data_IF_314124756869
#
_entry.id   IF_314124756869
#
_cell.length_a   1.000
_cell.length_b   1.000
_cell.length_c   1.000
_cell.angle_alpha   90.00
_cell.angle_beta   90.00
_cell.angle_gamma   90.00
#
_symmetry.space_group_name_H-M   'P 1'
#
loop_
_entity.id
_entity.type
_entity.pdbx_description
1 polymer ?
#
# COMPACT_ATOMS: atom_id res chain seq x y z
N UNK A 1 37.77 -76.28 32.15
CA UNK A 1 36.65 -77.12 30.96
C UNK A 1 35.51 -75.91 31.06
N UNK A 2 35.09 -74.89 29.97
CA UNK A 2 34.05 -74.44 29.54
C UNK A 2 34.07 -73.93 27.85
N UNK A 3 32.99 -74.77 27.64
CA UNK A 3 33.12 -74.78 25.83
C UNK A 3 32.80 -73.17 25.24
N UNK A 4 33.50 -72.88 24.01
CA UNK A 4 32.70 -71.79 23.59
C UNK A 4 32.96 -72.00 22.07
N UNK A 5 32.28 -72.68 20.82
CA UNK A 5 32.44 -72.97 19.69
C UNK A 5 32.51 -71.94 18.87
N UNK A 6 33.49 -72.02 17.54
CA UNK A 6 33.86 -71.35 16.47
C UNK A 6 32.71 -70.79 15.82
N UNK A 7 32.91 -69.39 15.27
CA UNK A 7 32.35 -69.04 14.15
C UNK A 7 33.54 -68.33 13.05
N UNK A 8 33.54 -68.86 11.68
CA UNK A 8 34.23 -68.44 10.71
C UNK A 8 33.17 -67.41 9.87
N UNK A 9 33.95 -66.90 9.21
CA UNK A 9 33.88 -65.84 7.71
C UNK A 9 33.44 -64.69 7.95
N UNK A 10 34.94 -64.39 7.41
CA UNK A 10 35.02 -62.96 6.42
C UNK A 10 34.53 -62.84 5.15
N UNK A 11 33.74 -61.95 4.73
CA UNK A 11 33.87 -61.36 3.27
C UNK A 11 32.91 -60.12 3.56
N UNK A 12 33.75 -58.93 3.08
CA UNK A 12 33.06 -58.08 2.88
C UNK A 12 32.63 -57.79 1.23
N UNK A 13 30.77 -57.42 1.23
CA UNK A 13 30.83 -57.24 0.13
C UNK A 13 30.48 -55.35 0.48
N UNK A 14 31.88 -54.77 -0.54
CA UNK A 14 31.35 -53.39 -1.06
C UNK A 14 30.22 -52.46 -1.21
N UNK A 15 29.61 -51.57 -0.44
CA UNK A 15 28.33 -51.14 -0.40
C UNK A 15 28.79 -49.39 -1.01
N UNK A 16 28.95 -49.79 -2.71
CA UNK A 16 28.65 -48.32 -3.09
C UNK A 16 27.52 -47.11 -2.60
N UNK A 17 28.37 -46.05 -2.58
CA UNK A 17 27.40 -44.93 -2.29
C UNK A 17 26.27 -44.51 -3.14
N UNK A 18 24.91 -45.17 -2.61
CA UNK A 18 23.27 -44.79 -3.00
C UNK A 18 23.88 -43.43 -3.36
N UNK A 19 24.26 -42.69 -4.92
CA UNK A 19 23.96 -41.34 -4.56
C UNK A 19 22.67 -40.71 -4.90
N UNK A 20 22.02 -40.27 -4.40
CA UNK A 20 20.76 -39.44 -4.31
C UNK A 20 20.65 -38.95 -5.75
N UNK A 21 19.57 -39.44 -6.64
CA UNK A 21 19.43 -38.33 -7.75
C UNK A 21 19.69 -39.15 -9.05
N UNK A 22 20.30 -40.72 -9.00
CA UNK A 22 20.12 -41.60 -10.31
C UNK A 22 18.93 -41.86 -11.21
N UNK A 23 17.95 -42.60 -9.76
CA UNK A 23 16.54 -42.68 -10.26
C UNK A 23 15.87 -41.14 -10.80
N UNK A 24 16.38 -40.18 -10.92
CA UNK A 24 15.22 -38.89 -11.22
C UNK A 24 15.83 -38.85 -13.04
N UNK A 25 17.14 -39.14 -13.44
CA UNK A 25 17.17 -39.10 -14.80
C UNK A 25 16.72 -39.64 -16.11
N UNK A 26 16.09 -40.53 -15.61
CA UNK A 26 15.02 -41.03 -16.81
C UNK A 26 13.73 -40.47 -16.66
N UNK A 27 13.47 -39.93 -15.70
CA UNK A 27 12.35 -38.67 -15.61
C UNK A 27 12.81 -37.40 -16.74
N UNK A 28 13.83 -36.47 -16.12
CA UNK A 28 14.18 -35.66 -16.83
C UNK A 28 14.69 -35.56 -18.37
N UNK A 29 15.61 -37.14 -18.76
CA UNK A 29 15.27 -37.04 -19.83
C UNK A 29 14.08 -37.04 -20.65
N UNK A 30 13.03 -38.22 -19.84
CA UNK A 30 11.39 -37.74 -20.58
C UNK A 30 11.03 -36.44 -20.80
N UNK A 31 10.90 -35.91 -20.03
CA UNK A 31 10.49 -34.60 -19.75
C UNK A 31 11.51 -33.21 -20.90
N UNK A 32 12.80 -33.64 -21.29
CA UNK A 32 13.28 -32.93 -21.76
C UNK A 32 12.99 -33.30 -23.18
N UNK A 33 13.05 -34.54 -23.50
CA UNK A 33 12.17 -35.14 -24.80
C UNK A 33 11.03 -34.52 -25.23
N UNK A 34 10.15 -34.34 -24.11
CA UNK A 34 8.54 -33.97 -24.44
C UNK A 34 8.34 -32.47 -24.59
N UNK A 35 9.58 -31.58 -23.90
CA UNK A 35 9.27 -30.03 -24.21
C UNK A 35 10.05 -29.87 -25.67
N UNK A 36 11.33 -30.36 -26.17
CA UNK A 36 11.95 -30.47 -27.44
C UNK A 36 11.18 -31.29 -28.62
N UNK A 37 9.79 -31.97 -27.86
CA UNK A 37 9.09 -32.64 -29.35
C UNK A 37 7.81 -31.48 -29.18
N UNK A 38 7.68 -30.82 -28.46
CA UNK A 38 6.88 -29.51 -28.33
C UNK A 38 7.03 -28.47 -28.70
N UNK A 39 8.20 -27.98 -28.85
CA UNK A 39 8.91 -26.75 -29.39
C UNK A 39 8.83 -27.01 -30.92
N UNK A 40 8.85 -28.19 -31.50
CA UNK A 40 9.08 -28.32 -32.83
C UNK A 40 7.82 -28.73 -32.89
N UNK A 41 6.70 -29.11 -32.41
CA UNK A 41 5.77 -28.77 -32.75
C UNK A 41 5.07 -26.62 -33.32
N UNK A 42 5.33 -26.40 -32.24
CA UNK A 42 4.98 -24.60 -32.67
C UNK A 42 5.69 -24.02 -33.65
N UNK A 43 5.27 -24.53 -34.88
CA UNK A 43 5.43 -23.72 -36.33
C UNK A 43 5.07 -21.94 -36.16
N UNK A 44 5.83 -21.08 -35.80
CA UNK A 44 5.90 -19.89 -35.69
C UNK A 44 5.18 -19.09 -36.77
N UNK A 45 3.84 -19.16 -37.69
CA UNK A 45 3.09 -18.44 -38.73
C UNK A 45 4.12 -17.01 -38.61
N UNK A 46 4.35 -16.51 -39.40
CA UNK A 46 4.96 -14.87 -39.86
C UNK A 46 3.21 -14.25 -40.06
N UNK A 47 2.41 -13.75 -39.34
CA UNK A 47 1.62 -12.86 -39.32
C UNK A 47 1.44 -11.78 -39.67
N UNK A 48 2.63 -11.22 -39.46
CA UNK A 48 2.70 -9.42 -39.48
C UNK A 48 2.18 -8.90 -40.77
N UNK A 49 2.27 -9.62 -41.83
CA UNK A 49 1.37 -8.88 -42.72
C UNK A 49 -0.05 -8.91 -42.59
N UNK A 50 -0.60 -10.09 -41.85
CA UNK A 50 -1.89 -9.94 -41.71
C UNK A 50 -2.40 -9.13 -40.75
N UNK A 51 -1.18 -8.75 -39.53
CA UNK A 51 -1.59 -7.48 -38.66
C UNK A 51 -1.44 -6.56 -39.62
N UNK A 52 -0.35 -6.10 -40.10
CA UNK A 52 -0.51 -4.91 -41.01
C UNK A 52 -1.68 -4.14 -42.05
N UNK A 53 -2.11 -5.93 -42.65
CA UNK A 53 -3.43 -5.60 -43.29
C UNK A 53 -4.50 -5.38 -42.42
N UNK A 54 -4.92 -5.43 -41.48
CA UNK A 54 -5.85 -5.83 -40.29
C UNK A 54 -5.57 -4.13 -39.98
N UNK A 55 -4.46 -3.63 -39.45
CA UNK A 55 -4.46 -1.57 -39.07
C UNK A 55 -5.10 -1.01 -40.00
N UNK A 56 -4.23 -1.43 -41.61
CA UNK A 56 -4.74 -0.39 -42.56
C UNK A 56 -6.18 -0.53 -43.11
N UNK A 57 -6.75 -1.43 -42.96
CA UNK A 57 -8.34 -1.47 -43.29
C UNK A 57 -9.30 -1.03 -41.99
N UNK A 58 -8.59 -1.14 -41.03
CA UNK A 58 -9.28 -0.24 -39.56
C UNK A 58 -8.94 1.68 -40.41
N UNK A 59 -8.19 2.05 -41.17
CA UNK A 59 -7.83 2.98 -41.41
C UNK A 59 -8.85 3.84 -42.62
N UNK A 60 -9.45 2.67 -43.48
CA UNK A 60 -10.01 3.11 -44.50
C UNK A 60 -11.59 2.95 -44.38
N UNK A 61 -12.52 2.56 -43.12
CA UNK A 61 -13.08 2.75 -42.76
C UNK A 61 -14.05 4.17 -42.19
N UNK A 62 -13.30 4.91 -42.55
CA UNK A 62 -13.94 5.98 -41.41
C UNK A 62 -14.24 7.01 -42.10
N UNK A 63 -15.42 7.62 -42.12
CA UNK A 63 -15.80 9.24 -42.61
C UNK A 63 -15.67 9.85 -43.96
N UNK A 64 -16.51 9.55 -44.57
CA UNK A 64 -17.12 10.66 -45.57
C UNK A 64 -18.19 11.61 -44.87
N UNK A 65 -17.44 13.05 -44.65
CA UNK A 65 -18.42 13.46 -44.25
C UNK A 65 -17.62 15.06 -43.60
N UNK A 66 -17.36 16.10 -44.37
CA UNK A 66 -17.38 17.21 -44.67
C UNK A 66 -17.40 17.94 -43.17
N UNK A 67 -15.21 18.28 -43.11
CA UNK A 67 -14.57 19.68 -42.86
C UNK A 67 -14.95 20.31 -42.04
N UNK A 68 -14.17 20.70 -40.52
CA UNK A 68 -13.35 22.00 -40.30
C UNK A 68 -11.94 21.35 -39.60
N UNK A 69 -11.29 22.42 -39.78
CA UNK A 69 -9.42 22.44 -39.35
C UNK A 69 -9.29 22.68 -38.58
N UNK A 70 -8.48 21.89 -37.61
CA UNK A 70 -7.65 22.61 -36.71
C UNK A 70 -6.43 21.76 -36.29
N UNK A 71 -4.78 22.16 -36.63
CA UNK A 71 -3.53 20.97 -36.85
C UNK A 71 -3.80 20.55 -35.42
N UNK A 72 -3.10 19.26 -34.85
CA UNK A 72 -2.72 18.94 -33.98
C UNK A 72 -1.73 17.81 -34.83
N UNK A 73 0.04 17.87 -34.04
CA UNK A 73 0.77 16.80 -34.71
C UNK A 73 0.57 16.10 -33.15
N UNK A 74 -0.90 15.11 -33.98
CA UNK A 74 0.13 13.90 -33.17
C UNK A 74 1.25 13.09 -33.14
N UNK A 75 2.16 13.10 -32.08
CA UNK A 75 3.35 12.15 -32.59
C UNK A 75 2.98 10.89 -31.59
N UNK A 76 3.08 9.99 -32.50
CA UNK A 76 2.57 8.65 -33.14
C UNK A 76 4.19 7.99 -32.43
N UNK A 77 4.29 7.73 -30.98
CA UNK A 77 5.45 6.71 -30.68
C UNK A 77 5.26 5.54 -30.95
N UNK A 78 5.56 5.17 -31.85
CA UNK A 78 5.52 3.55 -32.05
C UNK A 78 6.76 3.28 -31.43
N UNK A 79 6.92 2.60 -30.57
CA UNK A 79 7.61 1.95 -29.69
C UNK A 79 7.24 0.21 -29.69
N UNK A 80 7.63 -0.31 -30.67
CA UNK A 80 7.79 -2.19 -30.61
C UNK A 80 8.87 -2.36 -30.32
N UNK A 81 8.08 -2.86 -28.77
CA UNK A 81 9.45 -3.73 -28.24
C UNK A 81 9.10 -5.32 -28.32
N UNK A 82 10.00 -5.66 -28.99
CA UNK A 82 10.30 -7.28 -29.30
C UNK A 82 10.52 -7.98 -27.85
N UNK A 83 9.12 -9.19 -27.35
CA UNK A 83 10.33 -10.35 -26.51
C UNK A 83 11.38 -10.75 -27.09
N UNK A 84 12.34 -10.77 -26.28
CA UNK A 84 13.39 -11.24 -26.09
C UNK A 84 14.57 -11.86 -24.81
N UNK A 85 13.78 -12.70 -24.22
CA UNK A 85 14.26 -13.51 -23.14
C UNK A 85 15.79 -13.88 -23.79
N UNK A 86 17.12 -13.38 -23.19
CA UNK A 86 17.98 -14.00 -22.72
C UNK A 86 19.25 -13.24 -22.18
N UNK A 87 20.01 -13.36 -21.41
CA UNK A 87 21.12 -13.54 -20.74
C UNK A 87 21.82 -11.39 -20.69
N UNK A 88 21.94 -11.01 -19.70
CA UNK A 88 23.02 -10.10 -19.44
C UNK A 88 22.84 -10.78 -17.73
N UNK A 89 23.82 -11.41 -17.12
CA UNK A 89 24.95 -11.35 -16.48
C UNK A 89 26.46 -10.50 -16.84
N UNK A 90 26.67 -10.19 -15.98
CA UNK A 90 28.01 -9.59 -15.83
C UNK A 90 27.96 -7.84 -15.67
N UNK A 91 27.66 -7.50 -14.33
CA UNK A 91 28.74 -6.48 -13.93
C UNK A 91 28.03 -6.12 -12.22
N UNK A 92 28.71 -7.44 -11.39
CA UNK A 92 28.03 -6.69 -9.99
C UNK A 92 28.94 -5.60 -8.86
N UNK A 93 28.75 -4.52 -8.86
CA UNK A 93 29.31 -4.49 -7.69
C UNK A 93 28.86 -4.69 -6.77
N UNK A 94 29.61 -5.20 -5.46
CA UNK A 94 29.17 -5.37 -4.31
C UNK A 94 28.57 -5.16 -3.43
N UNK A 95 27.51 -5.87 -2.61
CA UNK A 95 26.75 -6.17 -1.34
C UNK A 95 26.59 -4.46 -0.70
N UNK A 96 25.19 -4.70 -0.77
CA UNK A 96 24.76 -2.99 0.06
C UNK A 96 23.83 -3.13 0.67
N UNK A 97 23.19 -4.48 1.39
CA UNK A 97 22.08 -4.72 2.59
C UNK A 97 22.17 -2.86 2.88
N UNK A 98 20.51 -2.19 2.91
CA UNK A 98 20.15 -0.96 3.59
C UNK A 98 20.14 -1.02 4.87
N UNK A 99 21.02 -1.02 5.86
CA UNK A 99 20.61 -0.98 7.31
C UNK A 99 19.71 -0.43 7.88
N UNK A 100 18.27 -0.88 8.79
CA UNK A 100 17.70 -0.20 9.44
C UNK A 100 18.62 0.74 10.31
N UNK A 101 17.97 2.08 10.27
CA UNK A 101 18.43 2.89 11.23
C UNK A 101 18.20 2.76 12.65
N UNK A 102 19.17 2.44 13.90
CA UNK A 102 18.65 2.69 14.96
C UNK A 102 20.05 3.22 15.72
N UNK A 103 19.57 4.42 16.02
CA UNK A 103 20.24 4.68 17.36
C UNK A 103 20.73 6.61 16.63
N UNK A 104 20.21 7.10 17.45
CA UNK A 104 21.09 8.56 17.66
C UNK A 104 21.80 8.90 19.21
N UNK A 105 22.82 8.80 20.05
CA UNK A 105 23.39 8.92 20.46
C UNK A 105 23.83 10.44 20.14
N UNK A 106 23.09 11.41 21.48
CA UNK A 106 23.96 12.71 21.62
C UNK A 106 23.73 13.15 22.76
N UNK A 107 24.73 13.59 23.67
CA UNK A 107 25.07 14.61 24.34
C UNK A 107 25.43 15.67 23.68
N UNK A 108 24.48 17.05 24.87
CA UNK A 108 24.47 18.02 24.01
C UNK A 108 24.21 18.84 25.51
N UNK A 109 24.50 19.45 26.27
CA UNK A 109 23.89 20.40 27.28
C UNK A 109 23.96 21.86 26.48
N UNK A 110 23.03 23.01 26.81
CA UNK A 110 23.82 23.91 28.33
C UNK A 110 22.28 24.26 28.59
N UNK A 111 22.99 24.93 30.24
CA UNK A 111 22.25 25.04 31.09
C UNK A 111 22.82 26.88 31.24
N UNK A 112 22.20 27.63 31.04
CA UNK A 112 22.01 28.96 31.43
C UNK A 112 22.17 29.10 32.76
N UNK A 113 23.22 29.97 33.29
CA UNK A 113 23.55 30.48 34.92
C UNK A 113 22.68 30.41 35.68
N UNK A 114 22.75 30.05 36.77
CA UNK A 114 21.55 30.66 37.99
C UNK A 114 23.18 31.28 39.25
N UNK A 115 23.08 31.71 39.65
CA UNK A 115 23.12 33.02 40.80
C UNK A 115 22.10 32.81 41.92
N UNK A 116 22.37 32.59 43.28
CA UNK A 116 21.91 33.09 44.85
C UNK A 116 22.36 32.47 45.37
N UNK A 117 23.33 32.43 46.68
CA UNK A 117 23.39 32.51 48.19
C UNK A 117 22.68 31.16 48.50
N UNK A 118 23.49 30.79 49.72
CA UNK A 118 23.30 30.07 51.00
C UNK A 118 22.30 30.41 51.99
N UNK A 119 21.80 29.53 52.74
CA UNK A 119 21.81 29.37 54.27
C UNK A 119 20.78 28.71 54.87
N UNK A 120 20.44 27.50 55.07
CA UNK A 120 20.12 26.81 56.19
C UNK A 120 19.50 27.08 57.39
N UNK A 121 18.60 25.82 57.91
CA UNK A 121 18.20 26.54 58.55
C UNK A 121 16.63 25.36 58.95
N UNK A 122 17.13 24.15 59.29
CA UNK A 122 16.01 22.97 59.89
C UNK A 122 16.49 22.74 61.59
N UNK A 123 15.15 22.32 62.55
CA UNK A 123 13.94 21.72 62.55
C UNK A 123 12.71 21.93 62.98
N UNK A 124 11.65 20.98 62.98
CA UNK A 124 10.82 20.39 64.05
C UNK A 124 9.22 20.83 64.00
N UNK A 125 8.45 19.64 63.91
CA UNK A 125 7.59 19.03 64.10
C UNK A 125 6.28 19.33 64.55
N UNK A 126 5.19 19.28 63.93
CA UNK A 126 3.71 18.53 64.51
C UNK A 126 2.40 19.72 65.05
N UNK A 127 1.57 19.29 65.18
CA UNK A 127 0.24 19.12 64.00
C UNK A 127 -0.74 20.28 64.09
N UNK A 128 -1.37 20.95 62.92
CA UNK A 128 -2.50 21.78 63.54
C UNK A 128 -3.85 21.32 62.75
N UNK A 129 -4.74 20.34 63.69
CA UNK A 129 -5.87 20.13 62.65
C UNK A 129 -7.01 21.25 62.56
N UNK A 130 -7.67 21.59 61.45
CA UNK A 130 -8.49 22.68 61.64
C UNK A 130 -9.44 21.90 60.46
N UNK A 131 -10.76 21.98 60.60
CA UNK A 131 -12.16 20.81 59.85
C UNK A 131 -12.03 21.91 58.44
N UNK A 132 -12.50 20.79 57.81
CA UNK A 132 -12.99 20.18 56.17
C UNK A 132 -13.97 21.61 55.91
N UNK A 133 -13.76 22.60 55.07
CA UNK A 133 -14.93 23.26 54.09
C UNK A 133 -14.71 22.57 52.60
N UNK A 134 -16.00 22.00 52.71
CA UNK A 134 -16.11 21.14 51.33
C UNK A 134 -16.70 22.72 50.67
N UNK A 135 -15.42 22.62 49.93
CA UNK A 135 -15.67 23.74 48.72
C UNK A 135 -15.99 23.33 47.31
N UNK A 136 -17.53 22.73 46.83
CA UNK A 136 -18.58 22.14 45.86
C UNK A 136 -17.90 23.22 44.76
N UNK A 137 -16.57 23.26 44.25
CA UNK A 137 -16.35 24.35 43.09
C UNK A 137 -17.49 23.46 41.78
N UNK A 138 -17.21 24.24 40.65
CA UNK A 138 -17.39 24.20 39.83
C UNK A 138 -16.28 23.07 38.83
N UNK A 139 -16.52 21.35 39.18
CA UNK A 139 -15.50 20.68 38.14
C UNK A 139 -15.64 20.51 37.25
N UNK A 140 -14.84 21.97 36.54
CA UNK A 140 -14.70 21.62 35.17
C UNK A 140 -13.72 20.89 34.28
N UNK A 141 -14.71 20.27 34.10
CA UNK A 141 -14.14 18.54 33.36
C UNK A 141 -13.44 19.40 32.16
N UNK A 142 -11.50 19.14 32.38
CA UNK A 142 -10.84 18.88 31.64
C UNK A 142 -11.21 18.04 30.76
N UNK A 143 -11.40 18.25 29.23
CA UNK A 143 -11.52 17.36 28.26
C UNK A 143 -10.22 16.80 27.87
N UNK A 144 -10.18 15.48 27.99
CA UNK A 144 -9.07 14.64 27.76
C UNK A 144 -7.74 15.51 26.76
N UNK A 145 -6.60 15.54 26.78
CA UNK A 145 -6.16 16.24 25.34
C UNK A 145 -6.04 15.12 23.97
N UNK A 146 -6.34 15.55 23.24
CA UNK A 146 -6.13 15.21 21.74
C UNK A 146 -4.49 14.72 21.52
N UNK A 147 -4.37 13.69 21.12
CA UNK A 147 -2.99 13.28 20.12
C UNK A 147 -3.08 13.61 19.15
N UNK A 148 -2.60 14.50 18.21
CA UNK A 148 -2.44 14.52 16.92
C UNK A 148 -1.33 13.43 15.88
N UNK A 149 -1.41 12.67 14.66
CA UNK A 149 -0.89 11.76 14.08
C UNK A 149 -0.66 12.45 12.51
N UNK A 150 0.29 12.67 12.38
CA UNK A 150 0.80 14.06 11.64
C UNK A 150 0.56 13.21 10.35
N UNK A 151 0.61 12.19 9.80
CA UNK A 151 0.57 11.08 8.62
C UNK A 151 0.39 9.33 9.28
N UNK A 152 -0.57 9.66 9.12
CA UNK A 152 -1.51 7.88 9.35
C UNK A 152 -1.98 7.12 7.70
N UNK A 153 -1.37 5.75 7.10
CA UNK A 153 -1.90 4.87 5.96
C UNK A 153 -3.22 4.58 6.49
N UNK A 154 -4.37 5.47 5.47
CA UNK A 154 -5.76 4.82 5.64
C UNK A 154 -6.13 4.19 4.41
N UNK A 155 -6.82 3.64 4.25
CA UNK A 155 -7.65 2.48 2.89
C UNK A 155 -8.44 3.13 2.84
N UNK A 156 -9.34 4.26 1.94
CA UNK A 156 -10.07 4.59 1.21
C UNK A 156 -10.45 3.52 0.14
N UNK A 157 -12.17 3.43 0.06
CA UNK A 157 -12.59 2.15 -0.93
C UNK A 157 -13.66 3.39 -1.81
N UNK A 158 -12.54 3.09 -2.85
CA UNK A 158 -12.80 4.25 -4.62
C UNK A 158 -12.88 3.24 -5.80
N UNK A 159 -13.96 3.76 -6.62
CA UNK A 159 -13.58 3.51 -7.98
C UNK A 159 -12.30 3.75 -8.51
N UNK A 160 -11.95 2.52 -9.16
CA UNK A 160 -10.40 2.73 -9.62
C UNK A 160 -10.40 3.69 -10.84
N UNK A 161 -11.69 3.87 -11.59
CA UNK A 161 -11.83 5.32 -12.29
C UNK A 161 -13.02 6.15 -12.44
N UNK A 162 -13.02 7.33 -12.10
CA UNK A 162 -14.39 7.96 -11.64
C UNK A 162 -15.18 7.50 -12.18
N UNK A 163 -16.88 7.39 -11.72
CA UNK A 163 -17.69 6.76 -12.20
C UNK A 163 -17.51 5.29 -12.61
N UNK A 164 -16.73 4.62 -12.32
CA UNK A 164 -16.58 2.71 -12.80
C UNK A 164 -17.21 2.65 -11.39
N UNK A 165 -18.45 1.43 -11.52
CA UNK A 165 -18.53 0.15 -10.49
C UNK A 165 -17.68 -0.56 -10.18
N UNK A 166 -15.66 -0.93 -10.15
CA UNK A 166 -14.79 -1.33 -9.82
C UNK A 166 -14.16 -0.48 -8.46
N UNK A 167 -14.73 -0.94 -7.71
CA UNK A 167 -14.05 -0.48 -6.52
C UNK A 167 -13.23 -1.35 -5.27
N UNK A 168 -12.17 -0.32 -5.05
CA UNK A 168 -10.98 -0.90 -4.86
C UNK A 168 -10.22 -0.20 -3.65
N UNK A 169 -9.56 -0.91 -2.86
CA UNK A 169 -9.12 0.18 -1.97
C UNK A 169 -7.48 1.43 -1.93
N UNK A 170 -7.38 2.24 -2.24
CA UNK A 170 -6.80 3.32 -1.86
C UNK A 170 -5.84 3.61 -0.89
N UNK A 171 -4.99 3.96 -0.97
CA UNK A 171 -4.24 4.25 -0.03
C UNK A 171 -4.01 5.57 0.27
N UNK A 172 -3.99 6.39 1.32
CA UNK A 172 -3.33 7.52 1.55
C UNK A 172 -3.09 8.23 3.19
N UNK A 173 -1.91 8.76 2.91
CA UNK A 173 -1.45 9.32 4.32
C UNK A 173 -1.58 10.92 4.41
N UNK A 174 -2.98 10.39 5.73
CA UNK A 174 -3.72 11.72 6.21
C UNK A 174 -3.50 11.75 8.06
N UNK A 175 -4.03 13.16 8.57
CA UNK A 175 -3.69 13.47 9.05
C UNK A 175 -5.00 12.61 9.86
N UNK A 176 -4.68 12.01 11.49
CA UNK A 176 -5.82 11.91 12.39
C UNK A 176 -5.61 12.59 14.23
N UNK A 177 -6.47 12.49 14.68
CA UNK A 177 -6.24 12.35 16.04
C UNK A 177 -7.25 11.43 16.70
N UNK A 178 -6.84 11.27 17.94
CA UNK A 178 -7.28 10.47 19.10
C UNK A 178 -7.31 11.28 20.44
N UNK A 179 -8.28 11.14 21.08
CA UNK A 179 -8.58 11.38 22.21
C UNK A 179 -7.57 10.36 23.49
N UNK A 180 -7.53 10.92 24.47
CA UNK A 180 -6.75 9.87 25.47
C UNK A 180 -5.29 9.74 25.34
N UNK A 181 -4.70 8.36 25.34
CA UNK A 181 -3.28 8.25 25.46
C UNK A 181 -2.86 7.81 24.42
N UNK A 182 -1.35 8.51 24.28
CA UNK A 182 -0.81 8.25 22.34
C UNK A 182 -0.29 6.92 22.22
N UNK A 183 -0.26 6.40 21.76
CA UNK A 183 0.32 5.01 21.39
C UNK A 183 0.26 4.31 20.20
N UNK A 184 0.68 3.09 20.06
CA UNK A 184 0.39 2.42 18.56
C UNK A 184 -1.60 2.35 18.69
N UNK A 185 -1.86 1.69 19.62
CA UNK A 185 -3.38 1.46 19.77
C UNK A 185 -3.91 2.60 19.47
N UNK A 186 -3.94 3.37 20.00
CA UNK A 186 -4.26 5.04 19.43
C UNK A 186 -4.52 5.75 18.22
N UNK A 187 -3.36 5.41 17.96
CA UNK A 187 -2.62 5.53 16.27
C UNK A 187 -3.74 4.90 15.50
N UNK A 188 -4.11 3.20 15.58
CA UNK A 188 -4.49 2.54 14.73
C UNK A 188 -6.19 2.71 14.85
N UNK A 189 -6.30 2.79 16.05
CA UNK A 189 -8.05 3.58 16.61
C UNK A 189 -8.26 4.77 15.68
N UNK A 190 -7.40 5.77 15.48
CA UNK A 190 -7.61 6.82 14.96
C UNK A 190 -7.75 6.66 13.42
N UNK A 191 -6.57 5.55 12.68
CA UNK A 191 -6.52 5.51 11.42
C UNK A 191 -7.99 4.79 11.05
N UNK A 192 -8.37 4.09 12.39
CA UNK A 192 -10.02 3.30 11.68
C UNK A 192 -10.68 4.04 11.37
N UNK A 193 -10.73 5.19 12.43
CA UNK A 193 -11.87 6.31 12.62
C UNK A 193 -12.15 6.83 11.71
N UNK A 194 -10.78 7.00 10.55
CA UNK A 194 -11.04 7.87 9.56
C UNK A 194 -11.20 7.45 8.33
N UNK A 195 -11.09 6.18 8.56
CA UNK A 195 -11.10 4.95 7.11
C UNK A 195 -12.75 4.91 7.00
N UNK A 196 -13.48 4.44 8.54
CA UNK A 196 -14.75 4.44 8.46
C UNK A 196 -15.60 5.47 8.60
N UNK A 197 -15.11 6.65 8.67
CA UNK A 197 -15.61 8.11 8.56
C UNK A 197 -16.27 8.59 7.24
N UNK A 198 -16.55 9.60 7.00
CA UNK A 198 -16.71 10.31 5.67
C UNK A 198 -15.33 10.61 5.12
N UNK A 199 -15.86 10.36 3.82
CA UNK A 199 -14.44 10.33 3.12
C UNK A 199 -14.06 11.95 2.81
N UNK A 200 -12.65 11.87 2.37
CA UNK A 200 -12.50 13.17 2.21
C UNK A 200 -13.23 13.93 1.06
N UNK A 201 -13.80 15.33 0.83
CA UNK A 201 -14.32 15.95 0.38
C UNK A 201 -13.59 15.70 -0.80
N UNK A 202 -14.58 15.94 -2.35
CA UNK A 202 -14.13 15.75 -3.83
C UNK A 202 -13.41 14.76 -4.04
N UNK A 203 -13.64 13.58 -3.47
CA UNK A 203 -13.34 12.53 -3.48
C UNK A 203 -14.35 11.57 -4.02
N UNK A 204 -13.98 10.94 -5.52
CA UNK A 204 -14.66 9.87 -5.62
C UNK A 204 -14.91 8.53 -4.14
N UNK A 205 -13.97 8.36 -3.07
CA UNK A 205 -14.53 7.32 -1.91
C UNK A 205 -15.67 7.40 -1.60
N UNK A 206 -16.29 6.27 -0.98
CA UNK A 206 -17.21 5.93 -0.69
C UNK A 206 -17.31 5.51 0.74
N UNK A 207 -18.39 5.66 1.60
CA UNK A 207 -17.93 5.17 3.38
C UNK A 207 -18.96 3.93 3.10
N UNK A 208 -18.32 2.32 3.72
CA UNK A 208 -18.85 1.16 3.77
C UNK A 208 -19.41 1.21 5.63
N UNK A 209 -18.91 1.97 6.27
CA UNK A 209 -19.28 1.28 7.84
C UNK A 209 -19.85 2.76 8.33
N UNK A 210 -21.29 3.62 7.33
CA UNK A 210 -21.75 4.41 7.70
C UNK A 210 -22.42 3.96 9.38
N UNK A 211 -22.49 4.89 10.39
CA UNK A 211 -23.02 5.18 11.52
C UNK A 211 -21.88 4.13 12.73
N UNK A 212 -20.89 3.11 12.26
CA UNK A 212 -19.99 2.18 12.81
C UNK A 212 -18.80 3.12 13.04
N UNK A 213 -18.27 2.60 14.57
CA UNK A 213 -16.97 3.42 15.36
C UNK A 213 -16.32 1.99 15.67
N UNK A 214 -15.10 2.66 15.68
CA UNK A 214 -13.92 1.72 16.15
C UNK A 214 -13.95 2.25 17.89
N UNK A 215 -14.22 1.21 18.81
CA UNK A 215 -14.24 1.57 20.35
C UNK A 215 -13.04 1.14 20.48
N UNK A 216 -12.23 0.02 20.93
CA UNK A 216 -10.95 -0.01 21.42
C UNK A 216 -10.49 -1.45 20.29
N UNK A 217 -8.79 -0.97 20.37
CA UNK A 217 -7.79 -1.77 19.21
C UNK A 217 -7.00 -1.91 20.51
N UNK A 218 -6.74 -3.33 20.56
CA UNK A 218 -5.75 -3.80 21.74
C UNK A 218 -4.85 -4.42 20.80
N UNK A 219 -3.01 -4.28 20.83
CA UNK A 219 -1.93 -4.57 19.76
C UNK A 219 -1.45 -5.44 20.82
N UNK A 220 -1.17 -7.42 20.69
CA UNK A 220 0.42 -7.64 21.05
C UNK A 220 0.72 -8.58 19.91
N UNK A 221 1.72 -9.55 20.18
CA UNK A 221 2.50 -9.67 19.80
C UNK A 221 2.38 -10.71 18.26
N UNK A 222 1.07 -11.41 18.74
CA UNK A 222 0.31 -12.47 17.31
C UNK A 222 -0.72 -11.34 16.69
N UNK A 223 -1.13 -10.10 17.15
CA UNK A 223 -2.36 -9.90 16.74
C UNK A 223 -2.80 -8.55 17.14
N UNK A 224 -3.79 -8.07 15.68
CA UNK A 224 -4.54 -6.67 16.19
C UNK A 224 -5.95 -6.85 16.47
N UNK A 225 -6.60 -6.95 17.58
CA UNK A 225 -7.54 -7.31 17.91
C UNK A 225 -8.71 -5.72 18.16
N UNK A 226 -9.77 -5.76 17.06
CA UNK A 226 -10.11 -4.48 17.30
C UNK A 226 -12.12 -4.86 17.34
N UNK A 227 -12.55 -3.99 17.95
CA UNK A 227 -13.97 -3.86 18.53
C UNK A 227 -14.71 -2.81 17.99
N UNK A 228 -15.60 -3.04 17.36
CA UNK A 228 -16.42 -2.29 16.57
C UNK A 228 -17.72 -1.63 17.49
N UNK A 229 -18.66 -1.02 17.11
CA UNK A 229 -20.10 -0.51 17.58
C UNK A 229 -20.94 -1.25 16.88
N UNK A 230 -20.55 -1.54 15.86
CA UNK A 230 -21.69 -2.72 15.15
C UNK A 230 -21.47 -3.31 13.78
N UNK A 231 -22.05 -4.08 13.22
CA UNK A 231 -21.68 -4.79 11.73
C UNK A 231 -21.74 -4.06 10.99
N UNK A 232 -21.32 -4.15 9.30
CA UNK A 232 -21.62 -3.47 8.46
C UNK A 232 -22.97 -3.31 8.12
N UNK A 233 -23.75 -2.11 8.03
CA UNK A 233 -24.91 -1.73 7.38
C UNK A 233 -25.48 -2.24 6.40
N UNK A 234 -26.11 -2.77 6.28
CA UNK A 234 -27.10 -3.40 4.98
C UNK A 234 -27.27 -2.14 4.10
N UNK A 235 -27.01 -2.49 3.00
CA UNK A 235 -27.04 -1.83 1.87
C UNK A 235 -25.63 -1.04 1.63
N UNK A 236 -24.62 -1.33 2.46
CA UNK A 236 -23.07 -1.17 2.19
C UNK A 236 -22.88 -0.88 0.72
N UNK A 237 -22.01 0.19 -0.21
CA UNK A 237 -21.84 0.38 -1.36
C UNK A 237 -20.57 -0.74 -2.09
N UNK A 238 -20.50 -1.90 -1.24
CA UNK A 238 -19.10 -2.75 -1.83
C UNK A 238 -19.59 -4.28 -0.93
N UNK A 239 -18.69 -5.28 -1.25
CA UNK A 239 -18.88 -6.38 -1.02
C UNK A 239 -18.40 -6.59 0.60
N UNK A 240 -18.77 -7.50 1.85
CA UNK A 240 -18.06 -7.95 2.67
C UNK A 240 -17.02 -7.99 2.93
N UNK A 241 -16.42 -8.76 1.63
CA UNK A 241 -14.98 -9.08 1.77
C UNK A 241 -14.16 -7.78 1.74
N UNK A 242 -14.44 -6.71 0.70
CA UNK A 242 -14.18 -5.49 0.29
C UNK A 242 -13.97 -4.61 1.33
N UNK A 243 -14.86 -4.17 1.99
CA UNK A 243 -15.14 -3.65 3.31
C UNK A 243 -14.48 -4.02 4.41
N UNK A 244 -14.70 -5.74 5.03
CA UNK A 244 -13.11 -6.15 5.89
C UNK A 244 -12.37 -5.18 5.37
N UNK A 245 -11.64 -6.12 4.38
CA UNK A 245 -10.35 -5.62 3.76
C UNK A 245 -9.88 -4.26 4.38
N UNK A 246 -10.93 -3.57 3.87
CA UNK A 246 -10.72 -2.06 3.76
C UNK A 246 -10.21 -1.62 5.80
N UNK A 247 -10.73 -2.10 6.76
CA UNK A 247 -9.89 -1.60 7.90
C UNK A 247 -8.88 -2.77 8.09
N UNK A 248 -8.61 -4.24 7.48
CA UNK A 248 -7.63 -4.94 7.84
C UNK A 248 -6.51 -4.01 7.60
N UNK A 249 -6.27 -3.97 6.29
CA UNK A 249 -5.38 -2.95 5.65
C UNK A 249 -5.05 -1.61 6.09
N UNK A 250 -5.94 -1.05 6.84
CA UNK A 250 -5.72 0.24 7.74
C UNK A 250 -5.30 -0.44 8.68
N UNK A 251 -5.64 -1.34 9.44
CA UNK A 251 -5.47 -1.56 10.97
C UNK A 251 -3.51 -1.88 10.86
N UNK A 252 -3.12 -3.32 9.96
CA UNK A 252 -2.10 -3.76 9.82
C UNK A 252 -0.97 -2.68 9.43
N UNK A 253 -1.27 -1.52 8.54
CA UNK A 253 -0.42 -0.49 8.22
C UNK A 253 -0.40 1.06 9.38
N UNK A 254 -1.52 0.73 9.78
CA UNK A 254 -0.99 1.99 10.85
C UNK A 254 -0.26 1.18 11.65
N UNK A 255 -0.40 0.39 12.31
CA UNK A 255 0.80 -0.58 13.59
C UNK A 255 1.94 -0.43 12.54
N UNK A 256 2.13 -0.91 11.64
CA UNK A 256 3.54 -0.72 10.67
C UNK A 256 4.77 -2.05 10.76
N UNK A 257 4.16 -3.31 11.47
CA UNK A 257 4.71 -4.72 11.57
C UNK A 257 4.38 -5.65 11.17
N UNK A 258 3.83 -5.66 9.78
CA UNK A 258 3.89 -6.29 8.88
C UNK A 258 2.45 -6.86 8.84
N UNK A 259 2.35 -7.84 8.39
CA UNK A 259 0.64 -8.51 8.14
C UNK A 259 0.14 -9.35 9.51
N UNK A 260 -0.02 -8.60 10.31
CA UNK A 260 -0.46 -9.43 11.57
C UNK A 260 -1.89 -9.45 11.56
N UNK A 261 -2.31 -10.76 11.86
CA UNK A 261 -3.92 -11.21 11.92
C UNK A 261 -4.63 -9.89 12.69
N UNK A 262 -6.13 -9.45 11.82
CA UNK A 262 -6.80 -8.60 12.18
C UNK A 262 -7.77 -9.30 13.18
N UNK A 263 -8.34 -9.35 14.12
CA UNK A 263 -9.46 -10.13 14.71
C UNK A 263 -10.36 -8.80 14.68
N UNK A 264 -11.45 -8.47 14.23
CA UNK A 264 -12.53 -7.93 14.06
C UNK A 264 -14.02 -8.44 14.76
N UNK A 265 -14.04 -8.00 15.90
CA UNK A 265 -15.26 -8.18 16.28
C UNK A 265 -16.37 -6.44 17.09
N UNK A 266 -17.61 -7.01 16.93
CA UNK A 266 -18.64 -6.28 16.87
C UNK A 266 -19.02 -6.23 18.68
N UNK A 267 -19.22 -5.05 19.32
CA UNK A 267 -19.88 -4.75 20.55
C UNK A 267 -21.27 -5.54 20.63
N UNK A 268 -21.59 -6.45 21.71
CA UNK A 268 -22.70 -7.39 21.80
C UNK A 268 -22.23 -8.48 21.18
N UNK A 269 -21.49 -8.89 20.26
CA UNK A 269 -21.21 -10.12 18.86
C UNK A 269 -22.49 -9.49 17.82
N UNK A 270 -23.07 -10.91 17.57
CA UNK A 270 -23.48 -11.22 15.89
C UNK A 270 -22.84 -11.37 14.55
N UNK A 271 -22.74 -10.47 13.59
CA UNK A 271 -22.18 -10.66 12.22
C UNK A 271 -21.62 -9.08 12.32
N UNK A 272 -20.00 -9.59 11.62
CA UNK A 272 -19.31 -8.16 11.36
C UNK A 272 -19.64 -8.14 9.95
N UNK A 273 -20.48 -8.76 8.97
CA UNK A 273 -20.79 -8.35 7.68
C UNK A 273 -21.82 -9.57 7.54
N UNK A 274 -22.26 -9.53 5.93
CA UNK A 274 -23.43 -10.91 5.97
C UNK A 274 -22.38 -11.66 5.22
N UNK A 275 -22.83 -13.05 6.32
CA UNK A 275 -22.49 -14.16 6.41
C UNK A 275 -20.86 -14.63 7.34
N UNK A 276 -20.29 -13.33 7.68
CA UNK A 276 -18.86 -13.14 8.46
C UNK A 276 -18.94 -12.78 9.75
N UNK A 277 -18.82 -13.82 10.67
CA UNK A 277 -18.78 -13.82 12.26
C UNK A 277 -18.70 -12.73 12.54
N UNK A 278 -18.52 -12.28 13.83
CA UNK A 278 -17.84 -11.39 14.97
C UNK A 278 -16.40 -12.19 15.53
N UNK A 279 -15.41 -11.81 15.44
CA UNK A 279 -14.41 -12.37 16.59
C UNK A 279 -13.81 -13.33 15.23
N UNK A 280 -13.96 -13.39 14.38
CA UNK A 280 -12.68 -13.62 13.51
C UNK A 280 -11.49 -13.18 12.82
N UNK A 281 -10.73 -14.25 13.06
CA UNK A 281 -9.13 -13.34 12.27
C UNK A 281 -9.20 -13.12 11.14
N UNK A 282 -8.79 -12.15 10.24
CA UNK A 282 -8.33 -11.59 9.06
C UNK A 282 -7.12 -11.16 8.92
N UNK A 283 -6.74 -11.69 7.88
CA UNK A 283 -5.39 -11.21 6.69
C UNK A 283 -5.65 -10.53 5.29
N UNK A 284 -5.34 -9.58 6.03
CA UNK A 284 -4.61 -9.39 3.70
C UNK A 284 -4.73 -10.49 2.71
N UNK A 285 -4.58 -10.37 1.81
CA UNK A 285 -3.91 -11.34 0.66
C UNK A 285 -2.45 -11.37 0.77
N UNK A 286 -1.98 -12.55 0.26
CA UNK A 286 -0.48 -12.21 0.30
C UNK A 286 0.45 -12.18 -1.12
N UNK A 287 -0.48 -13.05 -1.94
CA UNK A 287 0.29 -13.42 -3.30
C UNK A 287 0.06 -12.22 -4.27
N UNK A 288 0.66 -12.06 -4.84
CA UNK A 288 0.36 -10.36 -5.82
C UNK A 288 -0.68 -10.15 -6.96
N UNK A 289 -1.48 -11.18 -7.39
CA UNK A 289 -2.62 -11.34 -8.10
C UNK A 289 -4.12 -10.56 -7.29
N UNK A 290 -4.17 -11.48 -5.83
CA UNK A 290 -4.42 -11.53 -5.27
C UNK A 290 -4.79 -9.75 -4.79
N UNK A 291 -3.74 -9.41 -4.45
CA UNK A 291 -3.56 -7.90 -3.64
C UNK A 291 -3.69 -7.23 -5.18
N UNK A 292 -3.51 -7.27 -6.34
CA UNK A 292 -3.85 -6.32 -6.89
C UNK A 292 -5.40 -6.61 -7.05
N UNK A 293 -6.25 -7.51 -7.10
CA UNK A 293 -8.06 -7.52 -7.00
C UNK A 293 -8.50 -6.80 -5.76
N UNK A 294 -7.73 -6.72 -5.07
CA UNK A 294 -8.27 -5.48 -3.95
C UNK A 294 -8.02 -3.97 -3.66
N UNK A 295 -6.38 -4.10 -4.03
CA UNK A 295 -5.75 -2.40 -4.25
C UNK A 295 -6.36 -1.91 -5.17
N UNK A 296 -6.21 -0.44 -5.57
CA UNK A 296 -6.22 0.20 -6.73
C UNK A 296 -4.73 0.09 -7.49
N UNK A 297 -5.04 0.02 -8.30
CA UNK A 297 -3.45 -0.47 -9.10
C UNK A 297 -2.45 0.85 -8.82
N UNK A 298 -2.74 1.95 -9.02
CA UNK A 298 -2.24 3.43 -8.46
C UNK A 298 -2.41 3.95 -7.43
N UNK A 299 -1.05 4.14 -6.81
CA UNK A 299 -1.48 4.95 -5.20
C UNK A 299 -0.12 5.88 -5.57
N UNK A 300 -0.75 7.53 -5.29
CA UNK A 300 0.33 8.31 -4.99
C UNK A 300 0.58 8.59 -3.63
N UNK A 301 1.64 8.87 -3.05
CA UNK A 301 1.96 8.65 -1.50
C UNK A 301 2.70 10.18 -1.37
N UNK A 302 3.16 10.77 -2.01
CA UNK A 302 3.96 12.41 -1.94
C UNK A 302 3.26 13.35 -3.70
N UNK A 303 2.72 14.67 -3.34
CA UNK A 303 2.67 14.74 -2.02
C UNK A 303 1.08 14.24 -1.62
N UNK A 304 1.04 13.92 -0.03
CA UNK A 304 -0.76 13.84 -0.04
C UNK A 304 -1.42 14.67 -0.06
N UNK A 305 -2.86 14.21 -0.17
CA UNK A 305 -4.24 14.93 -0.14
C UNK A 305 -4.08 16.05 0.56
N UNK A 306 -4.31 17.17 0.00
CA UNK A 306 -4.71 18.49 1.01
C UNK A 306 -3.17 19.11 1.33
N UNK A 307 -1.63 18.37 0.99
CA UNK A 307 -0.36 18.72 1.43
C UNK A 307 -0.34 20.42 0.40
N UNK A 308 0.45 20.89 1.32
CA UNK A 308 0.75 22.14 1.01
C UNK A 308 2.68 22.01 0.25
N UNK A 309 2.93 22.11 -0.46
CA UNK A 309 4.41 22.18 -0.84
C UNK A 309 4.76 23.39 -1.65
N UNK A 310 5.99 23.90 -1.55
CA UNK A 310 7.11 24.94 -1.94
C UNK A 310 6.55 25.62 -3.09
N UNK A 311 6.20 26.55 -3.52
CA UNK A 311 6.01 27.62 -4.74
C UNK A 311 7.30 28.27 -5.21
N UNK A 312 7.53 27.77 -6.46
CA UNK A 312 9.02 28.58 -7.17
C UNK A 312 9.93 27.11 -6.98
N UNK A 313 9.21 26.15 -7.00
CA UNK A 313 9.98 24.33 -7.07
C UNK A 313 9.38 23.72 -7.91
N UNK A 314 10.11 22.75 -8.36
CA UNK A 314 9.57 21.93 -8.83
C UNK A 314 8.96 20.35 -8.26
N UNK A 315 7.65 19.76 -8.47
CA UNK A 315 6.83 19.19 -7.75
C UNK A 315 7.86 17.67 -7.85
N UNK A 316 8.56 17.03 -6.87
CA UNK A 316 8.43 15.58 -6.72
C UNK A 316 6.99 15.19 -6.41
N UNK A 317 7.04 13.60 -7.59
CA UNK A 317 5.87 12.98 -6.87
C UNK A 317 6.74 10.96 -7.11
N UNK A 318 6.04 10.82 -5.96
CA UNK A 318 6.32 8.89 -5.37
C UNK A 318 4.88 8.94 -5.10
N UNK A 319 4.85 7.18 -5.31
CA UNK A 319 3.77 6.72 -4.90
C UNK A 319 4.22 5.24 -5.56
N UNK A 320 3.50 4.22 -5.65
CA UNK A 320 3.36 2.50 -6.00
C UNK A 320 2.40 2.34 -6.95
N UNK A 321 2.80 1.71 -7.75
CA UNK A 321 1.72 1.54 -8.90
C UNK A 321 1.84 0.10 -9.63
N UNK A 322 1.42 -0.70 -9.93
CA UNK A 322 0.91 -2.02 -10.24
C UNK A 322 0.71 -2.40 -11.79
N UNK A 323 0.61 -1.56 -12.71
CA UNK A 323 0.33 -1.77 -14.51
C UNK A 323 0.77 -2.24 -15.33
N UNK A 324 0.17 -2.89 -16.31
CA UNK A 324 1.16 -2.99 -17.79
C UNK A 324 1.99 -2.71 -18.32
N UNK A 325 3.42 -3.13 -18.23
CA UNK A 325 4.42 -2.64 -18.21
C UNK A 325 5.58 -1.86 -17.58
N UNK A 326 4.46 -1.23 -16.11
CA UNK A 326 4.65 -1.13 -15.47
C UNK A 326 4.81 1.11 -15.74
N UNK A 327 3.46 0.81 -16.86
CA UNK A 327 3.63 2.19 -17.00
C UNK A 327 2.79 3.31 -16.32
N UNK A 328 2.93 4.67 -16.01
CA UNK A 328 2.72 5.54 -15.26
C UNK A 328 2.58 6.78 -15.73
N UNK A 329 1.19 7.08 -15.87
CA UNK A 329 1.18 8.44 -16.90
C UNK A 329 0.06 9.39 -15.86
N UNK A 330 0.98 10.40 -15.99
CA UNK A 330 0.53 11.50 -15.04
C UNK A 330 0.41 12.95 -15.97
N UNK A 331 -0.58 13.61 -15.14
CA UNK A 331 -1.15 15.36 -15.42
C UNK A 331 -0.73 15.92 -14.17
N UNK A 332 -0.59 17.20 -14.15
CA UNK A 332 -0.62 17.90 -13.34
C UNK A 332 -2.03 19.58 -13.67
N UNK A 333 -2.79 19.26 -13.22
CA UNK A 333 -4.26 20.23 -13.71
C UNK A 333 -4.33 21.34 -12.36
N UNK A 334 -4.25 22.50 -13.15
CA UNK A 334 -4.58 23.90 -12.61
C UNK A 334 -6.07 24.11 -13.50
N UNK A 335 -7.30 24.69 -12.17
CA UNK A 335 -8.95 24.80 -12.65
C UNK A 335 -9.64 23.83 -14.20
N UNK A 336 -9.04 22.68 -13.73
CA UNK A 336 -9.34 21.44 -14.50
C UNK A 336 -8.67 21.25 -15.96
N UNK A 337 -7.71 22.43 -16.32
CA UNK A 337 -6.73 21.85 -17.68
C UNK A 337 -5.29 21.77 -16.81
N UNK A 338 -4.89 20.83 -17.58
CA UNK A 338 -3.75 20.10 -18.00
C UNK A 338 -2.51 21.47 -17.70
N UNK A 339 -1.61 21.68 -16.85
CA UNK A 339 -0.56 22.96 -17.26
C UNK A 339 0.96 21.57 -17.60
N UNK A 340 1.00 20.62 -17.31
CA UNK A 340 2.08 19.65 -17.28
C UNK A 340 1.52 18.24 -17.56
N UNK A 341 2.27 17.84 -18.18
CA UNK A 341 1.89 15.89 -18.30
C UNK A 341 3.51 15.09 -18.60
N UNK A 342 3.59 13.99 -18.16
CA UNK A 342 4.38 12.59 -18.57
C UNK A 342 3.86 11.56 -18.23
N UNK A 343 4.91 11.23 -18.00
CA UNK A 343 5.10 9.40 -17.89
C UNK A 343 6.10 9.32 -17.24
N UNK A 344 6.38 8.05 -16.19
CA UNK A 344 7.41 7.31 -15.53
C UNK A 344 7.32 5.89 -15.60
N UNK A 345 8.05 4.96 -15.14
CA UNK A 345 7.91 4.08 -15.03
C UNK A 345 8.46 3.32 -13.21
N UNK A 346 7.23 2.33 -13.14
CA UNK A 346 7.64 1.53 -12.18
C UNK A 346 8.83 0.86 -12.12
N UNK A 347 9.15 0.71 -10.55
CA UNK A 347 10.23 -0.66 -10.70
C UNK A 347 10.23 -1.97 -11.50
N UNK A 348 8.69 -2.19 -11.51
CA UNK A 348 7.95 -3.76 -11.22
C UNK A 348 6.50 -3.77 -12.28
N UNK A 349 6.05 -4.49 -13.07
CA UNK A 349 5.06 -4.32 -13.99
C UNK A 349 4.05 -5.80 -13.03
N UNK A 350 2.74 -5.18 -13.06
CA UNK A 350 1.58 -5.88 -13.02
C UNK A 350 2.00 -7.65 -13.05
N UNK A 351 1.35 -8.43 -12.42
CA UNK A 351 0.74 -8.08 -10.91
C UNK A 351 1.83 -7.67 -9.82
N UNK A 352 3.03 -7.48 -9.86
CA UNK A 352 3.81 -6.90 -9.13
C UNK A 352 3.80 -5.59 -8.70
N UNK A 353 3.79 -4.94 -7.55
CA UNK A 353 3.63 -3.58 -6.68
C UNK A 353 4.71 -3.05 -6.69
N UNK A 354 5.32 -1.78 -7.19
CA UNK A 354 6.52 -1.47 -7.09
C UNK A 354 6.51 0.29 -6.90
N UNK A 355 7.43 0.66 -6.50
CA UNK A 355 7.73 2.38 -6.13
C UNK A 355 7.77 2.28 -7.66
N UNK A 356 7.35 3.98 -8.19
CA UNK A 356 7.75 5.22 -9.00
C UNK A 356 7.88 6.36 -8.49
N UNK A 357 8.79 7.20 -9.21
CA UNK A 357 9.27 8.74 -8.97
C UNK A 357 9.47 9.57 -10.06
N UNK A 358 8.66 10.68 -10.30
CA UNK A 358 9.04 11.56 -10.45
C UNK A 358 9.06 12.90 -10.38
N UNK A 359 9.77 13.87 -11.00
CA UNK A 359 9.89 15.37 -10.78
C UNK A 359 9.04 16.20 -11.82
N UNK A 360 8.34 17.50 -11.93
CA UNK A 360 7.90 17.86 -12.47
C UNK A 360 8.96 18.73 -13.54
N UNK A 361 8.78 19.11 -14.88
CA UNK A 361 9.72 20.11 -15.63
C UNK A 361 9.79 21.57 -15.34
N UNK A 362 8.77 21.64 -14.78
CA UNK A 362 8.02 23.18 -14.57
C UNK A 362 8.39 23.56 -12.51
N UNK A 363 8.40 24.81 -12.57
CA UNK A 363 8.47 25.62 -11.39
C UNK A 363 6.91 25.29 -11.14
N UNK A 364 6.24 24.93 -10.30
CA UNK A 364 5.27 25.19 -9.39
C UNK A 364 4.73 26.99 -9.10
N UNK A 365 4.15 27.87 -9.73
CA UNK A 365 3.66 29.18 -9.53
C UNK A 365 2.69 28.27 -8.03
N UNK A 366 2.07 29.78 -7.56
CA UNK A 366 1.46 29.39 -6.20
C UNK A 366 -0.04 29.12 -6.97
N UNK A 367 -0.72 28.60 -6.51
CA UNK A 367 -2.02 28.39 -6.06
C UNK A 367 -2.54 27.61 -5.50
N UNK A 368 -3.77 26.22 -6.28
CA UNK A 368 -4.47 24.89 -5.80
C UNK A 368 -3.99 24.47 -7.32
N UNK A 369 -3.78 22.86 -7.26
CA UNK A 369 -3.57 22.05 -8.19
C UNK A 369 -4.43 20.45 -7.80
N UNK A 370 -4.42 19.62 -8.97
CA UNK A 370 -4.58 18.35 -8.78
C UNK A 370 -3.73 17.62 -9.66
N UNK A 371 -2.89 16.59 -8.91
CA UNK A 371 -1.89 15.84 -9.43
C UNK A 371 -2.80 14.37 -10.01
N UNK A 372 -2.98 14.25 -11.31
CA UNK A 372 -3.98 12.96 -11.29
C UNK A 372 -2.67 11.68 -12.42
N UNK A 373 -2.83 10.92 -11.77
CA UNK A 373 -1.57 9.59 -11.92
C UNK A 373 -2.83 8.86 -12.07
N UNK A 374 -2.16 8.60 -13.33
CA UNK A 374 -3.28 7.02 -14.21
C UNK A 374 -2.77 6.46 -15.15
N UNK A 375 -3.36 4.81 -15.72
CA UNK A 375 -3.17 4.30 -16.82
C UNK A 375 -3.72 4.25 -17.85
N UNK A 376 -3.84 4.10 -19.13
CA UNK A 376 -4.24 3.95 -20.11
C UNK A 376 -4.19 2.53 -20.53
N UNK A 377 -4.91 2.17 -21.23
CA UNK A 377 -5.22 0.42 -21.68
C UNK A 377 -4.25 0.12 -22.84
N UNK A 378 -3.67 -0.78 -23.21
CA UNK A 378 -2.57 -0.43 -24.16
C UNK A 378 -3.19 -1.15 -25.28
N UNK A 379 -4.83 -1.60 -25.26
CA UNK A 379 -5.43 -2.25 -26.01
C UNK A 379 -6.16 -1.05 -26.85
N UNK A 380 -7.06 -0.06 -26.35
CA UNK A 380 -7.44 1.14 -26.71
C UNK A 380 -7.09 2.33 -26.22
N UNK A 381 -6.72 2.57 -25.54
CA UNK A 381 -5.96 3.96 -24.72
C UNK A 381 -7.13 4.32 -23.74
N UNK A 382 -8.19 3.31 -24.11
CA UNK A 382 -9.30 3.85 -22.41
C UNK A 382 -8.26 3.70 -21.33
N UNK A 383 -9.03 5.02 -20.16
CA UNK A 383 -8.91 5.16 -18.61
C UNK A 383 -8.67 3.44 -18.20
N UNK A 384 -7.68 3.05 -17.63
CA UNK A 384 -8.08 2.20 -16.66
C UNK A 384 -7.78 2.13 -15.13
N UNK A 385 -7.20 2.67 -14.99
CA UNK A 385 -6.82 3.32 -13.49
C UNK A 385 -5.96 4.19 -13.43
N UNK A 386 -6.87 4.99 -12.08
CA UNK A 386 -6.43 6.70 -11.77
C UNK A 386 -6.46 6.93 -10.13
N UNK A 387 -5.67 8.29 -9.44
CA UNK A 387 -5.81 8.42 -8.54
C UNK A 387 -5.56 9.99 -8.73
N UNK A 388 -6.86 10.86 -7.85
CA UNK A 388 -6.39 12.40 -8.29
C UNK A 388 -6.11 12.86 -6.40
N UNK A 389 -5.01 13.78 -6.51
CA UNK A 389 -4.37 14.11 -5.33
C UNK A 389 -4.51 15.98 -5.50
N UNK A 390 -5.73 16.26 -5.17
CA UNK A 390 -5.60 17.90 -4.46
C UNK A 390 -4.47 18.27 -3.78
N UNK A 391 -3.79 19.27 -4.52
CA UNK A 391 -2.22 19.97 -3.04
C UNK A 391 -2.96 21.74 -3.32
N UNK A 392 -1.84 22.24 -2.57
CA UNK A 392 -1.26 23.51 -2.43
C UNK A 392 -0.24 24.12 -2.82
N UNK A 393 0.31 24.80 -3.84
CA UNK A 393 1.89 25.70 -3.95
C UNK A 393 1.70 26.84 -3.21
N UNK A 394 2.49 26.85 -2.34
CA UNK A 394 2.35 28.66 -1.61
C UNK A 394 3.84 29.00 -1.05
#
# INVERSE_FOLDING_TARGET
MNTDPTRPGGQSPDEEPVVIGAGLRPVEDRLRRALDSEARRIDPTDRLGVILTEAHAYDSRGVSGRRRRWLAPAAAAAAAVLVAGTLWAVNRPSTQTPPVAATSTDTGTPSTSASTDTSSGSPSTSPSTVPTQTATGPTTSIAPPATEYPSVPVYYLGPVVAGSDDVRLFREFVRASATGASGAESKTRAALAVAMGDPPRSSSYVSAWAGVRPLSVSIDADRIAVTLSGGLPSGAPVSAELAVQQLVWTAQAAVGQGARPVMLSVEGGGELAPGVASGREHQRPSGAAAVYDVLSPIWVDEPARGAVVKAGERLTVKGVASTFEANVEWELLRDGQSVEKGFTTAAEAAPARAAYRFETTKDLSAGSYVLRVFSSSAKDGSLEFEQRVPFTAR
#
